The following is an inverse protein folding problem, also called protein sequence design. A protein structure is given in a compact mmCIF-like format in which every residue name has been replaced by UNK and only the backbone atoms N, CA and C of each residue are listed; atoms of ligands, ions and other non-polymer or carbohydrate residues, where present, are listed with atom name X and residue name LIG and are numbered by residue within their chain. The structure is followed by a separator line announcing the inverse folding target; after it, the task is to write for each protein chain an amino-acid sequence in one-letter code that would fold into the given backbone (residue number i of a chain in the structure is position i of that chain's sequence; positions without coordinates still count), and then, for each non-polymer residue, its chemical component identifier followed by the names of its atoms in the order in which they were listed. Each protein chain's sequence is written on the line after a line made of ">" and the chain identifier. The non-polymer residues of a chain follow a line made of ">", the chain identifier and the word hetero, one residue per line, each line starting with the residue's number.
data_IF_134705070497
#
_entry.id   IF_134705070497
#
_cell.length_a   1.000
_cell.length_b   1.000
_cell.length_c   1.000
_cell.angle_alpha   90.00
_cell.angle_beta   90.00
_cell.angle_gamma   90.00
#
_symmetry.space_group_name_H-M   'P 1'
#
loop_
_entity.id
_entity.type
_entity.pdbx_description
1 polymer ?
#
# COMPACT_ATOMS: atom_id res chain seq x y z
N UNK A 1 -11.34 14.79 15.53
CA UNK A 1 -12.23 13.51 15.13
C UNK A 1 -11.13 12.72 14.57
N UNK A 2 -11.18 11.31 14.86
CA UNK A 2 -10.10 10.14 13.96
C UNK A 2 -11.17 9.47 13.32
N UNK A 3 -10.86 9.43 12.03
CA UNK A 3 -11.95 8.70 11.70
C UNK A 3 -11.65 7.05 11.80
N UNK A 4 -12.37 6.28 11.58
CA UNK A 4 -12.61 4.89 12.26
C UNK A 4 -13.27 3.76 10.69
N UNK A 5 -12.70 3.54 9.78
CA UNK A 5 -13.30 2.85 9.16
C UNK A 5 -13.20 1.26 9.37
N UNK A 6 -13.78 0.56 9.63
CA UNK A 6 -14.10 -0.79 9.83
C UNK A 6 -14.79 -1.99 9.48
N UNK A 7 -14.53 -2.83 8.87
CA UNK A 7 -15.69 -4.35 8.50
C UNK A 7 -16.26 -3.52 7.79
N UNK A 8 -15.81 -2.70 6.73
CA UNK A 8 -16.39 -2.18 5.34
C UNK A 8 -16.16 -2.99 4.62
N UNK A 9 -16.87 -3.08 2.90
CA UNK A 9 -16.65 -3.61 2.13
C UNK A 9 -16.51 -2.48 0.90
N UNK A 10 -15.94 -2.95 -0.04
CA UNK A 10 -15.60 -1.98 -0.96
C UNK A 10 -14.98 -2.45 -1.89
N UNK A 11 -15.87 -2.40 -2.88
CA UNK A 11 -16.02 -3.40 -4.21
C UNK A 11 -16.03 -2.63 -5.85
N UNK A 12 -15.31 -3.02 -6.65
CA UNK A 12 -15.09 -2.43 -8.25
C UNK A 12 -15.15 -0.60 -8.39
N UNK A 13 -14.58 -0.55 -7.19
CA UNK A 13 -14.17 1.66 -7.52
C UNK A 13 -13.31 1.48 -7.77
N UNK A 14 -13.25 2.63 -8.60
CA UNK A 14 -11.36 3.48 -9.39
C UNK A 14 -10.26 3.46 -8.18
N UNK A 15 -11.33 4.03 -6.96
CA UNK A 15 -10.91 3.57 -5.57
C UNK A 15 -11.21 3.11 -4.30
N UNK A 16 -10.98 2.48 -4.14
CA UNK A 16 -11.46 1.50 -2.40
C UNK A 16 -11.30 2.60 -1.32
N UNK A 17 -10.43 2.73 -1.29
CA UNK A 17 -10.52 3.50 -0.16
C UNK A 17 -9.51 4.69 -0.25
N UNK A 18 -9.51 5.87 -0.39
CA UNK A 18 -8.95 7.01 0.38
C UNK A 18 -8.64 8.16 0.83
N UNK A 19 -7.41 7.83 1.56
CA UNK A 19 -7.08 8.72 2.51
C UNK A 19 -6.22 10.27 1.47
N UNK A 20 -7.21 11.65 1.63
CA UNK A 20 -7.57 12.35 0.72
C UNK A 20 -6.47 13.55 1.02
N UNK A 21 -6.60 14.04 1.87
CA UNK A 21 -5.93 15.35 2.57
C UNK A 21 -5.62 15.76 4.21
N UNK A 22 -4.17 15.63 4.24
CA UNK A 22 -3.77 15.45 5.89
C UNK A 22 -4.70 15.20 6.63
N UNK A 23 -5.27 13.90 6.46
CA UNK A 23 -5.61 12.57 7.26
C UNK A 23 -4.62 12.09 8.35
N UNK A 24 -4.93 12.36 9.72
CA UNK A 24 -4.26 11.78 10.37
C UNK A 24 -4.93 11.13 11.64
N UNK A 25 -3.90 9.63 12.14
CA UNK A 25 -4.32 9.23 12.72
C UNK A 25 -5.37 8.19 12.75
N UNK A 26 -5.94 8.02 11.42
CA UNK A 26 -7.05 6.95 11.24
C UNK A 26 -6.84 5.69 11.14
N UNK A 27 -7.54 5.09 11.39
CA UNK A 27 -7.80 3.69 11.38
C UNK A 27 -8.47 2.81 10.47
N UNK A 28 -8.22 2.19 9.85
CA UNK A 28 -8.53 1.52 8.37
C UNK A 28 -8.67 -0.43 8.82
N UNK A 29 -9.41 -0.93 9.15
CA UNK A 29 -9.30 -2.43 10.05
C UNK A 29 -10.48 -3.69 9.10
N UNK A 30 -10.00 -4.62 9.25
CA UNK A 30 -10.98 -5.56 8.54
C UNK A 30 -11.62 -5.84 7.83
N UNK A 31 -11.28 -4.81 6.99
CA UNK A 31 -12.24 -4.30 5.75
C UNK A 31 -11.97 -5.39 4.68
N UNK A 32 -12.57 -5.58 3.77
CA UNK A 32 -12.68 -6.34 2.55
C UNK A 32 -12.52 -5.42 1.22
N UNK A 33 -11.84 -5.55 0.30
CA UNK A 33 -11.56 -4.86 -0.70
C UNK A 33 -11.27 -5.43 -1.86
N UNK A 34 -12.04 -5.29 -2.89
CA UNK A 34 -12.08 -6.04 -4.07
C UNK A 34 -12.53 -5.73 -5.50
N UNK A 35 -11.57 -6.02 -6.35
CA UNK A 35 -12.12 -5.30 -8.07
C UNK A 35 -11.52 -4.24 -7.80
N UNK A 36 -11.14 -3.10 -6.48
CA UNK A 36 -10.96 -2.10 -7.18
C UNK A 36 -9.43 -1.77 -8.27
N UNK A 37 -9.52 -0.89 -8.86
CA UNK A 37 -8.52 -0.55 -9.21
C UNK A 37 -7.35 -0.26 -8.92
N UNK A 38 -7.34 0.76 -7.66
CA UNK A 38 -6.47 0.46 -6.43
C UNK A 38 -7.41 0.71 -5.41
N UNK A 39 -7.08 -0.60 -4.45
CA UNK A 39 -7.73 -0.83 -3.48
C UNK A 39 -7.27 0.45 -2.24
N UNK A 40 -5.88 0.74 -1.81
CA UNK A 40 -5.93 1.54 -0.68
C UNK A 40 -5.18 3.00 -1.44
N UNK A 41 -5.29 4.22 -1.33
CA UNK A 41 -4.90 5.38 -1.91
C UNK A 41 -4.48 6.08 -0.72
N UNK A 42 -3.26 6.61 -0.41
CA UNK A 42 -2.69 7.05 0.54
C UNK A 42 -1.47 8.55 0.00
N UNK A 43 -1.74 9.51 0.14
CA UNK A 43 -0.79 11.02 -0.03
C UNK A 43 -1.24 12.20 0.80
N UNK A 44 -0.72 13.33 -0.09
CA UNK A 44 -0.92 14.55 0.46
C UNK A 44 -0.62 14.79 2.67
N UNK A 45 0.12 14.44 2.34
CA UNK A 45 0.61 14.59 4.35
C UNK A 45 -0.59 13.87 5.47
N UNK A 46 -1.09 12.28 4.64
CA UNK A 46 -1.96 11.83 5.00
C UNK A 46 -0.62 11.23 6.19
N UNK A 47 -0.57 11.24 7.54
CA UNK A 47 0.42 10.88 8.41
C UNK A 47 0.17 9.96 9.29
N UNK A 48 0.74 9.06 9.94
CA UNK A 48 0.39 8.33 11.66
C UNK A 48 -1.07 7.45 11.45
N UNK A 49 -1.42 7.01 10.25
CA UNK A 49 -2.54 6.29 9.79
C UNK A 49 -2.15 4.86 10.31
N UNK A 50 -3.59 3.61 10.52
CA UNK A 50 -3.46 2.64 10.32
C UNK A 50 -4.04 1.72 9.47
N UNK A 51 -3.50 0.98 8.84
CA UNK A 51 -4.14 -0.12 7.97
C UNK A 51 -4.24 -1.43 8.09
N UNK A 52 -4.64 -1.80 9.07
CA UNK A 52 -4.71 -3.55 9.47
C UNK A 52 -5.51 -4.52 9.28
N UNK A 53 -5.04 -5.66 9.11
CA UNK A 53 -6.09 -6.81 9.62
C UNK A 53 -7.14 -7.06 8.28
N UNK A 54 -6.87 -6.07 7.05
CA UNK A 54 -7.71 -6.15 5.88
C UNK A 54 -7.62 -6.97 5.14
N UNK A 55 -8.34 -7.18 4.15
CA UNK A 55 -7.98 -8.16 2.89
C UNK A 55 -8.65 -7.82 1.69
N UNK A 56 -7.49 -7.42 0.54
CA UNK A 56 -7.40 -6.48 -0.78
C UNK A 56 -7.03 -7.89 -1.48
N UNK A 57 -7.95 -8.03 -2.23
CA UNK A 57 -8.36 -8.82 -3.73
C UNK A 57 -7.99 -8.64 -5.07
N UNK A 58 -7.89 -8.75 -5.83
CA UNK A 58 -7.85 -8.62 -7.10
C UNK A 58 -7.98 -7.11 -7.96
N UNK A 59 -6.69 -6.64 -7.64
CA UNK A 59 -7.13 -5.12 -7.57
C UNK A 59 -6.39 -5.05 -8.93
N UNK A 60 -7.11 -4.36 -9.69
CA UNK A 60 -7.14 -4.27 -11.40
C UNK A 60 -5.71 -3.62 -11.46
N UNK A 61 -5.08 -2.72 -10.55
CA UNK A 61 -3.65 -1.72 -11.07
C UNK A 61 -3.00 -1.91 -9.84
N UNK A 62 -3.00 -1.52 -8.51
CA UNK A 62 -2.28 -1.99 -7.17
C UNK A 62 -3.21 -1.97 -6.02
N UNK A 63 -2.74 -2.89 -5.34
CA UNK A 63 -2.71 -2.94 -4.00
C UNK A 63 -2.90 -1.82 -2.82
N UNK A 64 -2.05 -1.23 -2.53
CA UNK A 64 -1.60 0.47 -1.30
C UNK A 64 -0.69 0.71 -1.95
N UNK A 65 -1.29 2.01 -2.69
CA UNK A 65 -0.34 3.01 -3.37
C UNK A 65 0.04 4.20 -2.04
N UNK A 66 0.88 4.24 -1.90
CA UNK A 66 1.69 5.40 -1.54
C UNK A 66 1.72 6.56 -2.36
N UNK A 67 1.48 7.56 -2.51
CA UNK A 67 1.31 8.62 -3.83
C UNK A 67 2.46 9.35 -4.01
N UNK A 68 2.93 9.57 -5.33
CA UNK A 68 4.29 10.72 -5.37
C UNK A 68 3.52 11.81 -5.41
N UNK A 69 2.65 12.62 -4.23
CA UNK A 69 1.97 13.80 -4.38
C UNK A 69 2.87 14.96 -3.85
N UNK A 70 3.86 15.66 -4.83
CA UNK A 70 4.92 16.68 -4.95
C UNK A 70 4.12 17.66 -4.79
N UNK A 71 3.51 18.58 -3.78
CA UNK A 71 2.89 19.72 -2.97
C UNK A 71 3.15 20.31 -1.72
N UNK A 72 4.47 19.74 -1.92
CA UNK A 72 5.84 20.89 -1.04
C UNK A 72 6.66 20.00 -0.25
N UNK A 73 7.66 20.70 0.78
CA UNK A 73 8.92 20.22 0.94
C UNK A 73 8.51 18.59 1.95
N UNK A 74 7.83 18.77 2.67
CA UNK A 74 7.28 17.60 3.85
C UNK A 74 5.78 17.10 3.80
N UNK A 75 5.20 17.12 2.18
CA UNK A 75 3.81 16.69 2.47
C UNK A 75 3.55 15.76 1.58
N UNK A 76 4.41 14.66 2.33
CA UNK A 76 4.23 13.36 2.31
C UNK A 76 3.41 12.08 2.77
N UNK A 77 3.10 10.57 2.40
CA UNK A 77 2.40 10.24 3.36
C UNK A 77 3.18 9.45 4.10
N UNK A 78 3.69 9.66 5.37
CA UNK A 78 4.99 9.14 6.50
C UNK A 78 4.07 8.84 7.49
N UNK A 79 5.33 8.11 8.14
CA UNK A 79 4.33 6.99 9.78
C UNK A 79 3.81 6.62 9.31
N UNK A 80 2.86 5.91 8.50
CA UNK A 80 1.96 5.18 8.02
C UNK A 80 2.24 3.65 8.73
N UNK A 81 1.48 2.86 8.66
CA UNK A 81 1.85 1.50 9.20
C UNK A 81 0.66 0.29 8.54
N UNK A 82 1.28 -0.39 7.54
CA UNK A 82 0.17 -1.31 7.12
C UNK A 82 0.90 -2.87 7.34
N UNK A 83 -0.30 -3.27 8.43
CA UNK A 83 0.41 -4.59 9.12
C UNK A 83 -1.15 -5.64 9.34
N UNK A 84 -0.49 -7.03 9.13
CA UNK A 84 -1.13 -7.69 8.98
C UNK A 84 -2.49 -7.73 8.09
N UNK A 85 -2.06 -7.01 7.03
CA UNK A 85 -3.12 -7.38 6.05
C UNK A 85 -2.90 -8.34 5.16
N UNK A 86 -3.91 -9.16 4.10
CA UNK A 86 -3.68 -9.88 3.00
C UNK A 86 -3.98 -9.55 1.86
N UNK A 87 -2.77 -9.14 0.86
CA UNK A 87 -3.00 -8.25 -0.30
C UNK A 87 -2.81 -9.38 -1.40
N UNK A 88 -3.75 -9.71 -2.13
CA UNK A 88 -4.10 -11.39 -3.30
C UNK A 88 -3.92 -10.54 -4.42
N UNK A 89 -3.63 -10.94 -5.73
CA UNK A 89 -3.86 -10.76 -7.02
C UNK A 89 -3.99 -9.46 -7.09
N UNK A 90 -3.03 -8.36 -7.10
CA UNK A 90 -2.99 -6.93 -7.24
C UNK A 90 -2.34 -6.91 -8.60
N UNK A 91 -2.95 -5.59 -9.46
CA UNK A 91 -2.29 -5.18 -10.75
C UNK A 91 -2.14 -6.05 -11.62
N UNK A 92 -2.13 -5.35 -12.89
CA UNK A 92 -1.57 -6.05 -14.30
C UNK A 92 -0.75 -7.27 -14.41
N UNK A 93 0.23 -7.23 -15.49
CA UNK A 93 1.53 -8.18 -15.93
C UNK A 93 2.65 -7.57 -15.42
N UNK A 94 2.76 -6.10 -15.11
CA UNK A 94 3.66 -5.39 -14.46
C UNK A 94 3.07 -4.85 -13.47
N UNK A 95 1.80 -4.99 -12.54
CA UNK A 95 1.41 -4.49 -11.25
C UNK A 95 2.07 -4.72 -10.28
N UNK A 96 1.73 -3.64 -8.91
CA UNK A 96 2.70 -3.69 -7.93
C UNK A 96 1.43 -4.11 -7.06
N UNK A 97 1.92 -4.73 -5.49
CA UNK A 97 0.72 -4.93 -4.61
C UNK A 97 1.07 -4.00 -3.82
N UNK A 98 2.21 -3.58 -2.84
CA UNK A 98 2.26 -2.40 -2.56
C UNK A 98 3.23 -1.33 -3.21
N UNK A 99 2.77 -0.13 -3.56
CA UNK A 99 4.00 0.81 -4.77
C UNK A 99 3.97 1.92 -3.89
N UNK A 100 5.28 2.10 -3.17
CA UNK A 100 5.75 3.63 -2.83
C UNK A 100 6.69 4.27 -3.54
N UNK A 101 5.42 5.21 -3.91
CA UNK A 101 5.98 6.51 -5.11
C UNK A 101 6.15 7.74 -4.10
N UNK A 102 7.24 8.56 -4.55
CA UNK A 102 7.99 9.62 -3.66
C UNK A 102 8.56 9.83 -2.44
N UNK A 103 8.48 10.59 -1.84
CA UNK A 103 9.45 10.82 -0.83
C UNK A 103 8.75 10.67 0.53
N UNK A 104 8.13 9.09 0.60
CA UNK A 104 7.49 8.76 1.81
C UNK A 104 8.50 8.41 3.00
N UNK A 105 8.32 8.63 3.60
CA UNK A 105 9.24 7.97 5.17
C UNK A 105 8.53 7.47 6.08
N UNK A 106 9.62 6.74 6.89
CA UNK A 106 8.99 6.88 8.85
C UNK A 106 7.78 5.32 8.03
N UNK A 107 7.58 4.56 7.07
CA UNK A 107 6.72 3.63 6.71
C UNK A 107 7.27 2.45 7.84
N UNK A 108 6.20 1.94 8.14
CA UNK A 108 5.85 0.11 8.60
C UNK A 108 5.37 -0.68 8.05
N UNK A 109 5.89 -1.45 7.10
CA UNK A 109 5.00 -2.58 6.78
C UNK A 109 5.62 -3.92 7.19
N UNK A 110 4.52 -4.62 7.97
CA UNK A 110 5.01 -5.60 8.93
C UNK A 110 3.97 -6.88 8.91
N UNK A 111 4.56 -8.15 9.15
CA UNK A 111 3.71 -9.34 9.13
C UNK A 111 2.71 -9.52 8.22
N UNK A 112 2.55 -8.79 7.09
CA UNK A 112 1.68 -9.02 6.00
C UNK A 112 1.63 -10.01 5.10
N UNK A 113 0.75 -10.63 4.26
CA UNK A 113 0.80 -11.64 3.67
C UNK A 113 0.24 -11.12 2.36
N UNK A 114 1.72 -10.84 1.26
CA UNK A 114 1.22 -11.01 0.22
C UNK A 114 1.65 -11.71 -0.77
N UNK A 115 0.29 -12.08 -1.56
CA UNK A 115 0.39 -13.43 -2.60
C UNK A 115 0.13 -12.93 -4.07
N UNK A 116 0.53 -13.47 -5.39
CA UNK A 116 0.10 -12.97 -6.42
C UNK A 116 0.00 -14.61 -6.52
N UNK A 117 -1.29 -15.13 -7.16
CA UNK A 117 -1.75 -16.41 -6.94
C UNK A 117 -1.82 -16.26 -9.03
N UNK A 118 -2.20 -15.66 -9.80
CA UNK A 118 -1.57 -15.91 -11.18
C UNK A 118 -0.77 -16.40 -11.10
N UNK A 119 -0.96 -16.52 -12.91
CA UNK A 119 0.28 -16.92 -13.70
C UNK A 119 1.46 -15.77 -13.71
N UNK A 120 2.63 -16.48 -13.81
CA UNK A 120 4.38 -15.74 -13.30
C UNK A 120 3.97 -14.53 -14.37
N UNK A 121 3.91 -13.50 -14.08
CA UNK A 121 3.88 -12.29 -14.94
C UNK A 121 5.11 -11.50 -13.97
N UNK A 122 5.34 -9.98 -14.89
CA UNK A 122 6.52 -9.26 -14.42
C UNK A 122 6.15 -7.99 -12.88
N UNK A 123 5.15 -8.92 -12.20
CA UNK A 123 4.51 -8.42 -11.05
C UNK A 123 5.87 -8.09 -9.86
N UNK A 124 5.32 -7.36 -9.28
CA UNK A 124 6.24 -7.29 -8.09
C UNK A 124 5.24 -6.34 -6.39
N UNK A 125 6.29 -7.43 -5.40
CA UNK A 125 4.98 -7.78 -4.41
C UNK A 125 5.25 -5.95 -3.10
N UNK A 126 6.37 -6.12 -3.19
CA UNK A 126 6.44 -4.24 -2.70
C UNK A 126 7.40 -3.79 -3.91
N UNK A 127 7.45 -2.42 -3.86
CA UNK A 127 8.27 -1.02 -4.82
C UNK A 127 8.61 -0.13 -3.94
N UNK A 128 9.76 0.08 -3.73
CA UNK A 128 10.14 1.12 -2.79
C UNK A 128 10.98 2.07 -4.05
N UNK A 129 10.18 3.33 -4.40
CA UNK A 129 10.25 4.48 -4.98
C UNK A 129 11.95 4.88 -4.87
N UNK A 130 13.10 5.28 -5.60
CA UNK A 130 14.20 5.89 -5.61
C UNK A 130 14.68 7.42 -4.76
N UNK A 131 13.32 7.72 -4.28
CA UNK A 131 12.97 8.65 -3.63
C UNK A 131 12.85 9.13 -2.07
N UNK A 132 12.13 7.59 -1.76
CA UNK A 132 11.84 7.55 -0.69
C UNK A 132 12.83 6.72 0.56
N UNK A 133 12.18 7.26 2.21
CA UNK A 133 13.05 7.92 3.08
C UNK A 133 13.18 6.16 3.87
N UNK A 134 13.35 6.49 4.80
CA UNK A 134 13.11 4.97 5.99
C UNK A 134 11.68 3.97 5.49
N UNK A 135 12.02 2.88 5.36
CA UNK A 135 10.98 2.03 5.08
C UNK A 135 11.31 0.89 5.95
N UNK A 136 10.58 0.33 7.07
CA UNK A 136 10.31 -0.99 8.10
C UNK A 136 10.13 -2.22 7.67
N UNK A 137 10.40 -2.96 6.83
CA UNK A 137 9.85 -4.30 6.05
C UNK A 137 10.54 -5.10 7.32
N UNK A 138 9.21 -5.66 7.65
CA UNK A 138 9.39 -7.11 9.15
C UNK A 138 8.33 -8.09 9.18
N UNK A 139 8.91 -9.28 9.10
CA UNK A 139 7.82 -10.64 8.95
C UNK A 139 6.89 -10.58 7.65
N UNK A 140 7.17 -10.28 6.93
CA UNK A 140 5.82 -9.94 5.61
C UNK A 140 6.26 -11.46 4.90
N UNK A 141 5.24 -11.99 4.19
CA UNK A 141 5.34 -13.02 3.46
C UNK A 141 4.78 -12.72 2.23
N UNK A 142 6.05 -12.53 1.29
CA UNK A 142 5.90 -12.15 -0.05
C UNK A 142 5.83 -13.68 -0.72
N UNK A 143 4.85 -14.22 -1.80
CA UNK A 143 5.12 -15.10 -2.50
C UNK A 143 4.33 -14.97 -4.31
N UNK A 144 4.65 -15.77 -5.00
CA UNK A 144 4.22 -15.81 -6.46
C UNK A 144 4.49 -14.86 -6.88
N UNK A 145 4.96 -13.64 -6.85
CA UNK A 145 6.04 -12.58 -7.70
C UNK A 145 7.05 -12.73 -8.13
N UNK A 146 7.32 -12.07 -9.32
CA UNK A 146 8.81 -12.29 -10.18
C UNK A 146 9.88 -11.50 -9.25
N UNK A 147 9.47 -10.09 -8.49
CA UNK A 147 9.87 -9.54 -7.28
C UNK A 147 9.14 -9.46 -6.21
N UNK A 148 9.81 -10.44 -5.44
CA UNK A 148 9.17 -10.08 -3.75
C UNK A 148 9.25 -8.36 -3.50
N UNK A 149 10.45 -8.15 -3.27
CA UNK A 149 10.80 -6.60 -3.11
C UNK A 149 11.70 -6.04 -4.52
N UNK A 150 10.88 -4.95 -4.83
CA UNK A 150 11.84 -4.02 -5.19
C UNK A 150 12.37 -2.54 -4.90
N UNK A 151 13.39 -2.84 -4.68
CA UNK A 151 14.06 -1.59 -3.68
C UNK A 151 14.98 -0.53 -4.30
N UNK A 152 14.32 0.34 -4.79
CA UNK A 152 15.34 1.19 -5.92
C UNK A 152 15.93 2.49 -5.72
N UNK A 153 15.98 2.79 -3.98
CA UNK A 153 16.71 3.74 -3.29
C UNK A 153 18.30 3.42 -3.55
N UNK A 154 19.45 4.37 -3.51
CA UNK A 154 20.60 4.13 -3.78
C UNK A 154 21.35 3.53 -2.84
N UNK A 155 21.95 2.59 -2.69
CA UNK A 155 22.76 1.76 -2.34
C UNK A 155 23.83 3.00 -1.34
N UNK A 156 24.04 2.79 0.00
CA UNK A 156 24.37 4.00 0.93
C UNK A 156 26.02 3.53 0.53
#
# INVERSE_FOLDING_TARGET
>A
QRPLIVNSRFENNHIGLFWCWGVKYGLAEKNQLKGNDISISIGHNDTDNVMRENIIRDSNQVGILFRNDARGKNFWANRNTVVKNQIINSGAADGVAIDITGKTSDLTITGNIISEERQPEQRTGIRIGPDAGTIKLAENQIQGFMKSVDDQRPTA
#
